data_IF_349697433696
#
_entry.id   IF_349697433696
#
_cell.length_a   1.000
_cell.length_b   1.000
_cell.length_c   1.000
_cell.angle_alpha   90.00
_cell.angle_beta   90.00
_cell.angle_gamma   90.00
#
_symmetry.space_group_name_H-M   'P 1'
#
loop_
_entity.id
_entity.type
_entity.pdbx_description
1 polymer ?
#
# COMPACT_ATOMS: atom_id res chain seq x y z
N UNK A 1 -26.10 -0.56 -3.32
CA UNK A 1 -25.63 -1.45 -2.17
C UNK A 1 -23.83 -1.62 -2.26
N UNK A 2 -23.14 -1.22 -3.43
CA UNK A 2 -21.83 -1.39 -3.51
C UNK A 2 -21.30 -0.33 -2.69
N UNK A 3 -21.36 0.90 -3.25
CA UNK A 3 -21.48 2.37 -2.74
C UNK A 3 -21.21 2.22 -1.04
N UNK A 4 -22.32 2.00 -0.45
CA UNK A 4 -22.97 2.03 0.91
C UNK A 4 -21.79 0.99 1.62
N UNK A 5 -21.49 0.14 1.18
CA UNK A 5 -20.42 -0.90 1.70
C UNK A 5 -19.19 -0.27 1.42
N UNK A 6 -18.70 -0.11 0.86
CA UNK A 6 -17.36 0.73 0.49
C UNK A 6 -17.05 1.69 1.07
N UNK A 7 -18.17 2.18 1.25
CA UNK A 7 -17.86 3.58 2.36
C UNK A 7 -17.55 2.94 3.77
N UNK A 8 -18.79 2.41 4.20
CA UNK A 8 -18.53 1.91 5.66
C UNK A 8 -17.20 1.04 6.37
N UNK A 9 -16.45 0.39 5.12
CA UNK A 9 -15.17 0.02 4.88
C UNK A 9 -14.42 1.29 5.14
N UNK A 10 -14.65 2.13 4.38
CA UNK A 10 -13.37 3.02 4.38
C UNK A 10 -13.82 3.95 6.13
N UNK A 11 -15.04 4.08 6.25
CA UNK A 11 -14.63 4.91 7.49
C UNK A 11 -14.27 4.07 8.87
N UNK A 12 -14.41 2.50 8.60
CA UNK A 12 -13.60 1.56 9.49
C UNK A 12 -12.81 1.09 9.41
N UNK A 13 -11.58 1.49 8.64
CA UNK A 13 -10.49 1.50 8.11
C UNK A 13 -9.11 1.65 9.13
N UNK A 14 -8.43 0.92 8.96
CA UNK A 14 -7.35 1.01 10.14
C UNK A 14 -6.39 1.26 9.35
N UNK A 15 -5.72 2.47 9.36
CA UNK A 15 -4.23 2.82 8.62
C UNK A 15 -3.35 3.99 9.54
N UNK A 16 -3.75 4.37 10.60
CA UNK A 16 -2.94 5.58 11.49
C UNK A 16 -2.08 4.66 12.26
N UNK A 17 -2.06 3.54 12.59
CA UNK A 17 -0.82 2.80 12.87
C UNK A 17 0.52 2.95 12.29
N UNK A 18 0.50 3.10 11.24
CA UNK A 18 1.60 3.52 10.05
C UNK A 18 1.52 4.43 8.79
N UNK A 19 0.21 5.04 8.95
CA UNK A 19 -0.13 5.79 7.98
C UNK A 19 -0.59 7.72 8.99
N UNK A 20 0.29 8.63 8.33
CA UNK A 20 0.01 10.20 8.81
C UNK A 20 -1.48 10.76 7.96
N UNK A 21 -1.85 11.45 8.43
CA UNK A 21 -3.12 12.26 7.77
C UNK A 21 -2.17 13.48 6.96
N UNK A 22 -1.80 13.55 5.45
CA UNK A 22 -1.02 14.16 5.35
C UNK A 22 -1.83 15.53 5.01
N UNK A 23 -1.16 16.70 4.66
CA UNK A 23 -1.52 17.47 4.39
C UNK A 23 -2.26 17.70 2.86
N UNK A 24 -2.82 18.73 2.99
CA UNK A 24 -3.87 19.29 1.39
C UNK A 24 -3.25 20.27 0.92
N UNK A 25 -2.46 20.71 0.09
CA UNK A 25 -1.38 21.84 0.16
C UNK A 25 -1.91 22.29 -1.41
N UNK A 26 -2.05 23.81 -1.27
CA UNK A 26 -2.45 24.53 -2.91
C UNK A 26 -1.01 24.62 -3.52
N UNK A 27 -1.39 23.93 -4.73
CA UNK A 27 0.16 24.33 -5.74
C UNK A 27 0.21 25.53 -6.58
N UNK A 28 0.70 26.33 -5.62
CA UNK A 28 0.15 28.10 -6.67
C UNK A 28 1.10 28.10 -7.64
N UNK A 29 1.98 27.43 -8.22
CA UNK A 29 2.58 27.60 -10.02
C UNK A 29 1.79 27.03 -10.30
N UNK A 30 1.68 26.02 -10.08
CA UNK A 30 0.56 25.05 -10.96
C UNK A 30 -0.71 25.80 -11.19
N UNK A 31 -1.49 25.81 -10.10
CA UNK A 31 -2.53 26.70 -10.26
C UNK A 31 -2.77 27.93 -10.80
N UNK A 32 -2.55 28.81 -10.98
CA UNK A 32 -1.35 29.78 -11.93
C UNK A 32 -1.15 29.35 -13.03
N UNK A 33 -0.67 28.48 -13.78
CA UNK A 33 0.01 28.26 -15.40
C UNK A 33 -1.36 27.56 -15.79
N UNK A 34 -2.15 26.77 -14.86
CA UNK A 34 -3.61 26.03 -15.45
C UNK A 34 -4.43 26.54 -15.44
N UNK A 35 -4.50 28.59 -15.10
CA UNK A 35 -5.86 28.91 -14.60
C UNK A 35 -7.05 27.95 -13.71
N UNK A 36 -6.70 27.56 -12.92
CA UNK A 36 -7.38 26.52 -11.80
C UNK A 36 -7.00 26.92 -10.41
N UNK A 37 -7.74 25.77 -9.91
CA UNK A 37 -7.35 25.51 -8.09
C UNK A 37 -6.94 24.62 -7.82
N UNK A 38 -5.24 23.85 -7.98
CA UNK A 38 -4.48 22.47 -7.77
C UNK A 38 -4.02 22.64 -6.42
N UNK A 39 -5.07 21.42 -5.74
CA UNK A 39 -4.60 21.02 -4.56
C UNK A 39 -3.61 19.97 -4.29
N UNK A 40 -2.76 19.22 -3.58
CA UNK A 40 -1.84 18.41 -3.86
C UNK A 40 -2.40 17.57 -2.46
N UNK A 41 -2.63 16.51 -2.52
CA UNK A 41 -2.77 15.54 -1.16
C UNK A 41 -1.53 15.09 -0.94
N UNK A 42 -0.09 15.11 -0.24
CA UNK A 42 0.47 15.14 -0.12
C UNK A 42 0.59 13.45 0.41
N UNK A 43 1.16 12.74 -0.02
CA UNK A 43 0.98 11.03 0.23
C UNK A 43 2.62 10.57 -0.20
N UNK A 44 3.40 11.49 -0.78
CA UNK A 44 4.89 11.81 -0.45
C UNK A 44 5.55 11.77 0.50
N UNK A 45 4.66 12.48 1.83
CA UNK A 45 5.57 12.64 3.00
C UNK A 45 4.87 11.71 4.05
N UNK A 46 4.40 10.36 3.91
CA UNK A 46 4.30 9.13 4.27
C UNK A 46 5.70 8.55 4.22
N UNK A 47 5.40 7.40 5.25
CA UNK A 47 7.03 6.99 6.09
C UNK A 47 7.48 6.32 4.67
N UNK A 48 6.76 5.59 3.46
CA UNK A 48 7.32 5.02 2.59
C UNK A 48 7.22 6.43 1.15
N UNK A 49 6.92 6.89 1.41
CA UNK A 49 6.76 8.36 0.28
C UNK A 49 5.83 7.92 -0.76
N UNK A 50 4.67 7.80 -0.43
CA UNK A 50 3.44 6.81 -0.94
C UNK A 50 2.63 6.34 -0.29
N UNK A 51 0.92 6.11 -0.61
CA UNK A 51 -0.19 6.00 0.26
C UNK A 51 -0.17 4.39 0.25
N UNK A 52 0.51 3.90 -0.35
CA UNK A 52 0.19 2.36 -0.75
C UNK A 52 0.36 1.57 0.71
N UNK A 53 0.70 1.94 1.71
CA UNK A 53 0.82 1.37 2.83
C UNK A 53 -0.20 1.61 3.86
N UNK A 54 -1.32 2.23 3.06
CA UNK A 54 -2.49 2.46 4.01
C UNK A 54 -3.91 1.19 3.13
N UNK A 55 -3.53 0.54 2.39
CA UNK A 55 -4.12 -0.28 1.81
C UNK A 55 -3.18 -1.66 2.20
N UNK A 56 -1.94 -1.75 2.07
CA UNK A 56 -1.29 -2.93 2.82
C UNK A 56 -1.65 -3.28 3.87
N UNK A 57 -1.65 -2.36 5.22
CA UNK A 57 -1.87 -2.43 6.22
C UNK A 57 -3.27 -2.56 6.66
N UNK A 58 -4.14 -2.29 5.99
CA UNK A 58 -5.56 -2.10 6.31
C UNK A 58 -5.71 -3.48 5.81
N UNK A 59 -5.42 -4.06 4.81
CA UNK A 59 -5.76 -5.32 4.41
C UNK A 59 -4.99 -6.64 5.74
N UNK A 60 -3.52 -6.45 6.25
CA UNK A 60 -2.74 -7.09 6.74
C UNK A 60 -3.57 -7.17 8.01
N UNK A 61 -4.06 -5.98 9.04
CA UNK A 61 -4.62 -5.83 10.42
C UNK A 61 -5.72 -6.85 10.37
N UNK A 62 -6.34 -7.05 9.15
CA UNK A 62 -7.88 -7.93 9.53
C UNK A 62 -7.47 -9.10 9.19
N UNK A 63 -5.69 -9.86 9.10
CA UNK A 63 -5.36 -11.06 8.94
C UNK A 63 -5.58 -11.66 10.58
N UNK A 64 -6.37 -13.12 10.15
CA UNK A 64 -6.04 -14.13 11.51
C UNK A 64 -5.02 -13.70 12.02
N UNK A 65 -4.24 -13.88 13.30
CA UNK A 65 -3.22 -14.46 14.16
C UNK A 65 -2.21 -15.91 13.16
N UNK A 66 -3.42 -16.77 12.65
CA UNK A 66 -2.70 -17.76 12.16
C UNK A 66 -2.24 -17.63 10.89
N UNK A 67 -2.98 -16.16 9.77
CA UNK A 67 -2.35 -16.36 8.59
C UNK A 67 -0.64 -15.27 9.01
N UNK A 68 -1.44 -14.33 10.04
CA UNK A 68 0.28 -13.64 10.15
C UNK A 68 1.47 -14.63 11.00
N UNK A 69 1.02 -15.39 11.20
CA UNK A 69 2.28 -16.42 12.10
C UNK A 69 2.94 -17.10 10.28
N UNK A 70 1.77 -17.16 10.00
CA UNK A 70 2.43 -17.68 8.22
C UNK A 70 3.46 -17.16 7.26
N UNK A 71 2.94 -15.86 7.48
CA UNK A 71 3.53 -14.44 6.65
C UNK A 71 2.75 -14.55 5.76
N UNK A 72 2.90 -12.81 4.61
CA UNK A 72 1.95 -12.43 3.58
C UNK A 72 3.42 -12.51 2.76
N UNK A 73 2.72 -12.29 1.48
CA UNK A 73 3.37 -12.42 0.28
C UNK A 73 2.56 -11.39 -0.82
N UNK A 74 3.49 -10.87 -1.60
CA UNK A 74 3.01 -9.37 -2.40
C UNK A 74 3.98 -9.78 -4.05
N UNK A 75 3.96 -9.69 -5.25
CA UNK A 75 4.79 -8.80 -5.92
C UNK A 75 4.86 -7.27 -6.49
N UNK A 76 5.92 -7.34 -6.29
CA UNK A 76 5.48 -5.59 -6.42
C UNK A 76 7.15 -5.15 -6.46
N UNK A 77 7.48 -4.59 -7.14
CA UNK A 77 9.22 -3.88 -7.19
C UNK A 77 8.92 -2.22 -7.12
N UNK A 78 7.96 -1.87 -6.30
CA UNK A 78 7.47 -0.64 -6.17
C UNK A 78 7.12 0.08 -4.65
N UNK A 79 6.54 0.82 -4.72
CA UNK A 79 5.03 1.63 -3.29
C UNK A 79 4.70 0.41 -3.06
N UNK A 80 4.14 -0.49 -3.17
CA UNK A 80 3.22 -1.37 -2.73
C UNK A 80 4.56 -2.45 -1.74
N UNK A 81 5.59 -2.73 -2.25
CA UNK A 81 6.31 -3.74 -1.61
C UNK A 81 6.79 -2.95 -0.48
N UNK A 82 7.21 -1.45 -0.46
CA UNK A 82 7.30 -1.05 0.90
C UNK A 82 6.01 -0.91 1.56
N UNK A 83 5.33 -0.43 1.29
CA UNK A 83 3.69 -0.60 1.87
C UNK A 83 3.68 -1.90 2.55
N UNK A 84 3.85 -3.04 2.21
CA UNK A 84 3.71 -4.52 2.64
C UNK A 84 4.80 -4.90 3.76
N UNK A 85 5.87 -4.59 3.40
CA UNK A 85 6.78 -4.70 4.35
C UNK A 85 7.10 -3.71 5.57
N UNK A 86 6.79 -2.73 5.51
CA UNK A 86 6.24 -1.93 7.12
C UNK A 86 5.28 -2.49 7.57
N UNK A 87 4.00 -2.67 7.00
CA UNK A 87 2.72 -2.93 7.41
C UNK A 87 3.36 -4.54 8.26
N UNK A 88 4.14 -5.03 7.96
CA UNK A 88 4.49 -6.87 8.30
C UNK A 88 5.30 -6.39 9.43
N UNK A 89 6.28 -5.35 9.53
CA UNK A 89 7.19 -5.19 10.46
C UNK A 89 6.13 -4.56 11.91
N UNK A 90 5.71 -3.65 11.38
CA UNK A 90 4.57 -3.51 12.25
C UNK A 90 3.72 -4.23 13.06
N UNK A 91 3.06 -5.16 12.49
CA UNK A 91 2.58 -6.35 12.97
C UNK A 91 3.12 -7.08 13.37
N UNK A 92 4.46 -7.38 13.43
CA UNK A 92 5.50 -8.56 13.60
C UNK A 92 5.39 -9.64 13.10
N UNK A 93 4.95 -9.22 11.24
CA UNK A 93 4.68 -10.83 10.54
C UNK A 93 5.76 -10.69 9.72
N UNK A 94 6.39 -11.85 8.97
CA UNK A 94 7.16 -11.86 8.18
C UNK A 94 6.47 -11.70 6.55
N UNK A 95 6.90 -10.99 5.75
CA UNK A 95 6.33 -10.47 4.38
C UNK A 95 7.67 -10.83 3.43
N UNK A 96 7.42 -11.34 2.73
CA UNK A 96 7.92 -11.96 1.48
C UNK A 96 7.66 -11.17 0.15
N UNK A 97 8.54 -10.58 -0.40
CA UNK A 97 8.38 -9.51 -1.87
C UNK A 97 9.49 -10.20 -2.74
N UNK A 98 7.96 -10.42 -4.00
CA UNK A 98 8.65 -11.35 -5.18
C UNK A 98 9.25 -9.84 -5.94
N UNK A 99 10.20 -9.32 -6.68
CA UNK A 99 10.55 -8.83 -7.55
C UNK A 99 11.07 -8.88 -8.70
N UNK A 100 10.80 -8.95 -10.23
CA UNK A 100 11.26 -8.86 -11.53
C UNK A 100 13.59 -8.92 -10.85
N UNK A 101 14.26 -9.77 -11.58
CA UNK A 101 15.45 -9.49 -11.35
C UNK A 101 16.56 -8.47 -11.97
N UNK A 102 15.17 -7.53 -12.74
CA UNK A 102 15.64 -6.48 -13.53
C UNK A 102 15.56 -5.26 -12.46
N UNK A 103 14.79 -5.61 -10.85
CA UNK A 103 14.68 -4.26 -10.18
C UNK A 103 16.15 -3.56 -9.59
N UNK A 104 15.59 -2.34 -9.90
CA UNK A 104 17.39 -1.64 -9.19
C UNK A 104 17.32 -1.81 -7.89
N UNK A 105 18.84 -1.78 -7.22
CA UNK A 105 19.73 -2.17 -6.42
C UNK A 105 18.69 -1.16 -5.04
N UNK A 106 18.64 -0.41 -5.21
CA UNK A 106 17.69 1.04 -4.25
C UNK A 106 16.65 0.70 -3.58
N UNK A 107 16.12 -0.27 -4.80
CA UNK A 107 14.44 -0.43 -4.08
C UNK A 107 14.44 -2.00 -3.52
N UNK A 108 15.20 -2.76 -3.69
CA UNK A 108 15.53 -4.08 -3.30
C UNK A 108 16.09 -3.68 -1.58
N UNK A 109 16.71 -2.75 -1.58
CA UNK A 109 18.07 -2.08 -0.18
C UNK A 109 16.73 -1.42 0.61
N UNK A 110 15.94 -1.15 0.52
CA UNK A 110 14.54 0.03 0.83
C UNK A 110 13.66 -0.97 1.21
N UNK A 111 13.63 -1.74 0.67
CA UNK A 111 12.68 -3.20 1.11
C UNK A 111 13.21 -4.01 2.30
N UNK A 112 14.39 -4.53 1.87
CA UNK A 112 15.26 -5.36 3.10
C UNK A 112 15.15 -4.20 4.49
N UNK A 113 15.45 -2.85 4.06
CA UNK A 113 15.56 -2.47 5.53
C UNK A 113 14.41 -2.37 6.32
N UNK A 114 13.62 -2.85 5.58
CA UNK A 114 12.23 -2.81 6.40
C UNK A 114 11.91 -3.89 7.11
N UNK A 115 12.84 -5.11 7.10
CA UNK A 115 12.62 -6.41 7.45
C UNK A 115 12.14 -7.11 6.51
N UNK A 116 11.82 -6.62 5.16
CA UNK A 116 10.98 -7.59 3.79
C UNK A 116 11.97 -8.65 3.75
N UNK A 117 11.51 -10.14 2.81
CA UNK A 117 12.51 -10.86 2.46
C UNK A 117 12.28 -10.70 1.36
N UNK A 118 13.13 -10.55 0.03
CA UNK A 118 13.47 -9.84 -1.31
C UNK A 118 13.22 -11.46 -1.79
N UNK A 119 12.71 -11.97 -2.91
CA UNK A 119 12.55 -12.85 -3.83
C UNK A 119 12.95 -12.24 -5.37
N UNK A 120 13.97 -12.53 -5.82
CA UNK A 120 14.41 -12.04 -7.38
C UNK A 120 13.72 -13.10 -8.07
N UNK A 121 12.83 -12.82 -9.10
CA UNK A 121 12.90 -13.79 -10.51
C UNK A 121 11.74 -13.22 -11.19
N UNK A 122 12.23 -13.83 -12.54
CA UNK A 122 11.57 -13.70 -13.56
C UNK A 122 12.13 -11.99 -14.20
N UNK A 123 12.15 -11.37 -15.73
CA UNK A 123 12.42 -10.61 -16.10
C UNK A 123 11.28 -9.55 -16.12
N UNK A 124 9.95 -9.76 -15.91
CA UNK A 124 8.55 -9.20 -16.25
C UNK A 124 8.22 -9.06 -14.17
N UNK A 125 7.09 -8.09 -14.64
CA UNK A 125 6.18 -7.78 -13.08
C UNK A 125 5.32 -9.28 -13.45
N UNK A 126 4.89 -9.66 -14.73
CA UNK A 126 4.16 -10.99 -15.13
C UNK A 126 4.41 -11.98 -14.53
N UNK A 127 6.25 -12.80 -14.42
CA UNK A 127 7.35 -13.62 -14.23
C UNK A 127 7.38 -13.66 -12.74
N UNK A 128 7.42 -12.19 -12.22
CA UNK A 128 7.35 -12.06 -10.55
C UNK A 128 5.84 -12.67 -9.74
N UNK A 129 4.56 -12.22 -10.19
CA UNK A 129 3.66 -12.39 -9.91
C UNK A 129 3.26 -14.02 -9.89
N UNK A 130 3.10 -14.83 -11.04
CA UNK A 130 3.28 -16.02 -11.01
C UNK A 130 4.06 -16.84 -10.16
N UNK A 131 5.36 -16.09 -9.92
CA UNK A 131 6.00 -16.93 -8.75
C UNK A 131 6.00 -16.75 -7.23
N UNK A 132 5.12 -15.67 -7.53
CA UNK A 132 4.51 -15.33 -5.70
C UNK A 132 3.47 -16.19 -5.69
N UNK A 133 2.48 -16.00 -6.58
CA UNK A 133 1.47 -17.23 -6.18
C UNK A 133 1.75 -19.02 -5.97
N UNK A 134 3.09 -19.26 -6.96
CA UNK A 134 3.14 -20.59 -6.69
C UNK A 134 4.08 -20.72 -5.19
N UNK A 135 4.97 -19.77 -4.39
CA UNK A 135 5.39 -19.47 -2.97
C UNK A 135 4.23 -18.92 -2.15
N UNK A 136 3.10 -18.69 -2.69
CA UNK A 136 1.58 -18.38 -1.85
C UNK A 136 1.09 -19.56 -0.87
N UNK A 137 1.08 -20.71 -2.40
CA UNK A 137 0.65 -22.01 -2.02
C UNK A 137 1.44 -22.97 -1.92
N UNK A 138 2.65 -23.00 -1.95
CA UNK A 138 3.73 -24.02 -1.37
C UNK A 138 4.15 -23.90 -0.02
N UNK A 139 4.08 -22.32 0.59
CA UNK A 139 3.95 -21.89 1.92
C UNK A 139 2.57 -20.75 2.97
N UNK A 140 1.82 -21.60 2.09
CA UNK A 140 0.42 -21.44 2.64
C UNK A 140 0.56 -19.69 3.27
N UNK A 141 1.22 -18.88 2.44
CA UNK A 141 1.15 -16.89 2.80
C UNK A 141 -0.39 -16.75 2.26
N UNK A 142 -0.42 -15.73 2.57
CA UNK A 142 -1.64 -14.51 2.70
C UNK A 142 -0.90 -13.81 1.91
N UNK A 143 -2.28 -13.63 0.08
CA UNK A 143 -1.50 -12.50 -1.41
C UNK A 143 -1.78 -11.49 -0.64
N UNK A 144 -0.95 -10.29 -0.64
CA UNK A 144 -1.50 -8.79 -0.51
C UNK A 144 -1.40 -7.76 -1.86
N UNK A 145 -2.89 -8.42 -2.44
CA UNK A 145 -2.96 -7.46 -3.53
C UNK A 145 -2.53 -5.90 -3.99
N UNK A 146 -2.27 -5.56 -4.68
CA UNK A 146 -1.57 -3.93 -4.96
C UNK A 146 -3.16 -2.91 -5.06
N UNK A 147 -3.92 -3.55 -5.66
CA UNK A 147 -5.12 -2.96 -5.80
C UNK A 147 -6.56 -3.33 -6.25
N UNK A 148 -6.13 -4.62 -6.35
CA UNK A 148 -7.54 -5.47 -6.39
C UNK A 148 -8.12 -6.38 -4.96
N UNK A 149 -8.44 -5.65 -3.99
CA UNK A 149 -8.48 -6.28 -3.34
C UNK A 149 -9.77 -5.61 -1.92
N UNK A 150 -10.97 -5.88 -1.06
CA UNK A 150 -11.92 -5.16 -0.97
C UNK A 150 -11.21 -3.83 0.34
N UNK A 151 -10.51 -4.75 1.14
CA UNK A 151 -9.33 -4.35 2.89
C UNK A 151 -8.57 -3.12 1.80
N UNK A 152 -7.92 -3.51 0.63
CA UNK A 152 -6.80 -2.88 0.06
C UNK A 152 -7.78 -1.46 -0.22
N UNK A 153 -8.87 -1.91 -0.88
CA UNK A 153 -9.38 -0.58 -1.49
C UNK A 153 -9.87 0.56 -0.74
N UNK A 154 -10.19 -0.57 0.74
CA UNK A 154 -10.86 0.60 2.19
C UNK A 154 -9.92 1.52 2.55
N UNK A 155 -8.47 0.96 2.55
CA UNK A 155 -7.41 1.44 3.52
C UNK A 155 -7.46 2.82 2.24
N UNK A 156 -7.05 2.68 1.14
CA UNK A 156 -7.20 3.86 -0.16
C UNK A 156 -7.59 4.57 -0.02
N UNK A 157 -8.99 4.50 0.31
CA UNK A 157 -10.30 5.36 0.40
C UNK A 157 -9.99 6.08 1.23
N UNK A 158 -9.29 6.05 2.90
CA UNK A 158 -9.13 7.02 3.68
C UNK A 158 -8.67 8.33 3.08
N UNK A 159 -7.66 8.09 2.10
CA UNK A 159 -7.39 9.41 1.44
C UNK A 159 -8.07 10.19 1.24
N UNK A 160 -9.04 9.84 0.51
CA UNK A 160 -10.69 10.83 -0.06
C UNK A 160 -11.16 11.45 1.42
N UNK A 161 -11.83 10.39 2.12
CA UNK A 161 -11.99 10.48 3.65
C UNK A 161 -11.24 12.20 4.06
N UNK A 162 -10.12 11.95 3.97
CA UNK A 162 -9.04 13.43 4.64
C UNK A 162 -9.26 14.36 3.17
N UNK A 163 -9.35 13.91 2.73
CA UNK A 163 -9.89 15.51 1.49
C UNK A 163 -10.57 15.94 1.89
N UNK A 164 -12.12 14.97 1.95
CA UNK A 164 -13.27 15.86 2.05
C UNK A 164 -13.43 16.29 3.95
N UNK A 165 -12.66 15.91 4.64
CA UNK A 165 -12.18 16.81 5.86
C UNK A 165 -11.52 18.32 5.70
N UNK A 166 -10.64 18.14 4.90
CA UNK A 166 -9.64 19.21 4.70
C UNK A 166 -9.64 20.26 3.65
N UNK A 167 -10.69 19.92 2.88
CA UNK A 167 -11.78 20.83 1.94
C UNK A 167 -12.92 21.04 1.99
N UNK A 168 -13.52 22.27 2.25
CA UNK A 168 -14.73 22.31 2.65
C UNK A 168 -15.20 23.23 0.83
N UNK A 169 -16.11 22.78 0.01
CA UNK A 169 -16.47 23.32 -0.60
C UNK A 169 -16.27 21.64 -2.38
N UNK A 170 -16.53 22.12 -3.40
CA UNK A 170 -16.52 21.51 -4.33
C UNK A 170 -15.05 20.81 -4.60
N UNK A 171 -14.95 20.47 -5.21
CA UNK A 171 -14.14 19.92 -5.90
C UNK A 171 -13.51 19.92 -7.41
#
# INVERSE_FOLDING_TARGET
>A
QAAAEYLKRIMTAQVYDVAIESALEPARNLSRRLGNHVLLKREDQQPVFSFKLRGAYNKMVHLSQEQLARGVICASAGNHAQGVALAARRLGCKAMIVMPVTTPRLKVDAVQALGGEVVLRGDSYSDAYTHALELEREHSLTFVHPFDDPDVIAGQGTVAMEILRQHQGPL
#
